data_IF_929585291911
#
_entry.id   IF_929585291911
#
_cell.length_a   1.000
_cell.length_b   1.000
_cell.length_c   1.000
_cell.angle_alpha   90.00
_cell.angle_beta   90.00
_cell.angle_gamma   90.00
#
_symmetry.space_group_name_H-M   'P 1'
#
loop_
_entity.id
_entity.type
_entity.pdbx_description
1 polymer ?
#
# COMPACT_ATOMS: atom_id res chain seq x y z
N UNK A 1 -5.55 4.44 -7.93
CA UNK A 1 -4.61 3.15 -8.08
C UNK A 1 -3.33 4.00 -9.06
N UNK A 2 -3.17 4.67 -9.92
CA UNK A 2 -2.65 5.12 -10.81
C UNK A 2 -0.87 5.21 -9.95
N UNK A 3 -1.74 6.43 -9.31
CA UNK A 3 -0.62 7.48 -8.28
C UNK A 3 0.35 6.43 -7.64
N UNK A 4 -0.37 5.64 -6.80
CA UNK A 4 0.10 4.47 -6.03
C UNK A 4 1.17 3.42 -6.92
N UNK A 5 0.35 3.27 -7.96
CA UNK A 5 1.97 2.11 -8.95
C UNK A 5 2.87 3.27 -9.42
N UNK A 6 2.56 4.29 -9.92
CA UNK A 6 3.46 5.30 -10.39
C UNK A 6 4.67 5.46 -9.01
N UNK A 7 4.29 6.07 -7.96
CA UNK A 7 5.15 6.09 -6.97
C UNK A 7 5.79 4.63 -6.96
N UNK A 8 5.48 3.35 -6.56
CA UNK A 8 6.15 1.97 -6.14
C UNK A 8 7.28 1.84 -7.43
N UNK A 9 6.64 2.63 -8.92
CA UNK A 9 7.62 2.37 -9.97
C UNK A 9 8.81 2.40 -9.86
N UNK A 10 8.51 4.23 -9.09
CA UNK A 10 9.63 4.96 -9.35
C UNK A 10 10.32 4.65 -8.02
N UNK A 11 10.37 4.41 -7.16
CA UNK A 11 10.76 3.89 -5.99
C UNK A 11 12.03 2.57 -5.94
N UNK A 12 11.32 2.03 -7.23
CA UNK A 12 11.80 0.38 -7.54
C UNK A 12 12.89 0.60 -8.69
N UNK A 13 12.55 1.19 -9.53
CA UNK A 13 13.24 2.00 -10.83
C UNK A 13 14.56 2.75 -10.08
N UNK A 14 14.58 3.78 -9.26
CA UNK A 14 15.43 4.50 -8.40
C UNK A 14 16.35 3.56 -7.27
N UNK A 15 15.70 2.67 -7.07
CA UNK A 15 16.33 1.99 -5.77
C UNK A 15 17.27 0.50 -6.71
N UNK A 16 17.18 0.64 -7.70
CA UNK A 16 17.93 -0.09 -8.95
C UNK A 16 19.47 1.14 -9.13
N UNK A 17 18.51 2.17 -10.03
CA UNK A 17 19.84 2.77 -10.32
C UNK A 17 21.06 3.26 -8.88
N UNK A 18 20.56 3.33 -8.64
CA UNK A 18 21.17 3.79 -6.66
C UNK A 18 22.25 2.94 -6.31
N UNK A 19 21.86 1.04 -6.63
CA UNK A 19 22.46 0.19 -6.62
C UNK A 19 23.58 0.42 -7.62
N UNK A 20 23.25 0.12 -9.12
CA UNK A 20 23.95 -0.04 -10.14
C UNK A 20 25.04 1.24 -9.93
N UNK A 21 24.98 2.69 -9.75
CA UNK A 21 25.07 3.55 -9.90
C UNK A 21 26.17 4.18 -8.83
N UNK A 22 25.05 4.12 -7.45
CA UNK A 22 25.98 5.02 -6.51
C UNK A 22 26.79 4.36 -5.90
N UNK A 23 26.98 2.84 -5.44
CA UNK A 23 27.97 2.00 -4.78
C UNK A 23 29.13 1.06 -5.97
N UNK A 24 28.24 0.72 -7.30
CA UNK A 24 28.53 0.35 -8.37
C UNK A 24 29.36 0.60 -9.26
N UNK A 25 30.48 -0.04 -10.16
CA UNK A 25 30.57 0.64 -11.14
C UNK A 25 30.36 1.37 -12.47
N UNK A 26 28.88 1.10 -12.40
CA UNK A 26 27.71 1.22 -13.46
C UNK A 26 28.15 0.24 -14.48
N UNK A 27 29.07 -0.83 -14.52
CA UNK A 27 29.15 -1.48 -15.45
C UNK A 27 28.33 -3.12 -15.43
N UNK A 28 27.13 -3.08 -16.34
CA UNK A 28 25.84 -3.78 -16.25
C UNK A 28 26.45 -4.99 -17.01
N UNK A 29 28.02 -5.69 -17.39
CA UNK A 29 28.01 -6.24 -17.97
C UNK A 29 27.54 -7.27 -19.29
N UNK A 30 27.77 -7.91 -20.04
CA UNK A 30 27.43 -8.82 -21.21
C UNK A 30 26.39 -9.80 -21.06
N UNK A 31 25.06 -9.40 -21.95
CA UNK A 31 24.54 -10.89 -22.21
C UNK A 31 23.61 -11.58 -20.66
N UNK A 32 23.34 -10.41 -19.04
CA UNK A 32 23.09 -10.97 -18.00
C UNK A 32 21.64 -11.69 -18.00
N UNK A 33 21.11 -11.98 -18.93
CA UNK A 33 19.74 -12.30 -18.98
C UNK A 33 19.58 -13.45 -19.17
N UNK A 34 20.75 -14.63 -20.07
CA UNK A 34 20.94 -15.35 -20.50
C UNK A 34 20.82 -16.43 -19.02
N UNK A 35 20.61 -17.69 -19.06
CA UNK A 35 20.75 -19.08 -17.91
C UNK A 35 21.71 -19.58 -18.08
N UNK A 36 22.79 -19.23 -18.80
CA UNK A 36 24.27 -19.20 -18.70
C UNK A 36 25.15 -17.93 -18.86
N UNK A 37 24.46 -16.78 -18.09
CA UNK A 37 25.50 -16.03 -17.63
C UNK A 37 26.30 -15.65 -16.55
N UNK A 38 27.51 -15.04 -17.22
CA UNK A 38 28.26 -15.70 -16.11
C UNK A 38 28.24 -14.46 -14.81
N UNK A 39 27.93 -15.26 -13.42
CA UNK A 39 27.97 -14.51 -11.86
C UNK A 39 28.63 -13.63 -11.87
N UNK A 40 29.70 -13.25 -12.25
CA UNK A 40 30.64 -12.90 -11.78
C UNK A 40 31.04 -11.40 -12.30
N UNK A 41 30.25 -11.70 -13.56
CA UNK A 41 30.37 -10.34 -14.45
C UNK A 41 29.25 -9.84 -14.18
N UNK A 42 28.31 -10.11 -14.13
CA UNK A 42 26.62 -9.93 -13.63
C UNK A 42 26.09 -9.27 -12.66
N UNK A 43 27.47 -9.65 -11.28
CA UNK A 43 26.99 -9.79 -10.00
C UNK A 43 26.42 -8.73 -9.33
N UNK A 44 26.90 -7.52 -10.11
CA UNK A 44 26.14 -5.79 -9.86
C UNK A 44 24.54 -5.85 -10.17
N UNK A 45 24.64 -6.28 -11.66
CA UNK A 45 23.11 -6.04 -12.00
C UNK A 45 21.94 -6.56 -11.02
N UNK A 46 22.54 -8.22 -10.82
CA UNK A 46 21.94 -9.64 -10.33
C UNK A 46 21.36 -8.71 -8.10
N UNK A 47 22.72 -7.96 -8.41
CA UNK A 47 22.21 -7.48 -6.55
C UNK A 47 21.33 -5.74 -7.24
N UNK A 48 21.47 -5.10 -7.85
CA UNK A 48 20.79 -4.65 -8.26
C UNK A 48 19.00 -4.89 -8.35
N UNK A 49 19.03 -6.14 -9.16
CA UNK A 49 17.80 -6.42 -9.39
C UNK A 49 17.29 -6.87 -7.85
N UNK A 50 17.96 -7.52 -7.01
CA UNK A 50 17.72 -8.30 -5.87
C UNK A 50 16.94 -6.84 -5.06
N UNK A 51 17.46 -5.93 -4.96
CA UNK A 51 17.46 -4.45 -4.15
C UNK A 51 16.07 -4.05 -4.38
N UNK A 52 15.71 -3.69 -5.75
CA UNK A 52 14.79 -3.70 -6.59
C UNK A 52 13.66 -4.33 -6.26
N UNK A 53 13.47 -5.74 -5.86
CA UNK A 53 12.45 -6.71 -5.83
C UNK A 53 12.11 -6.47 -4.31
N UNK A 54 13.05 -6.84 -3.51
CA UNK A 54 12.72 -6.22 -2.63
C UNK A 54 11.87 -5.00 -1.81
N UNK A 55 12.43 -3.99 -2.25
CA UNK A 55 11.54 -2.52 -2.39
C UNK A 55 10.17 -2.70 -3.15
N UNK A 56 10.31 -3.34 -4.38
CA UNK A 56 8.88 -3.32 -4.95
C UNK A 56 7.56 -4.50 -4.64
N UNK A 57 8.11 -5.57 -3.71
CA UNK A 57 7.66 -6.29 -2.84
C UNK A 57 7.62 -5.47 -1.59
N UNK A 58 8.34 -4.83 -0.89
CA UNK A 58 7.58 -4.27 0.50
C UNK A 58 6.90 -2.59 0.09
N UNK A 59 6.56 -2.30 -0.99
CA UNK A 59 5.76 -1.53 -1.10
C UNK A 59 4.19 -1.71 -1.53
N UNK A 60 4.58 -2.80 -2.24
CA UNK A 60 2.99 -3.62 -2.62
C UNK A 60 2.29 -4.07 -1.24
N UNK A 61 3.34 -4.56 -0.33
CA UNK A 61 2.69 -5.24 0.69
C UNK A 61 2.06 -3.77 1.39
N UNK A 62 2.75 -3.36 1.81
CA UNK A 62 2.61 -1.58 2.56
C UNK A 62 1.10 -1.40 1.79
N UNK A 63 1.10 -0.63 0.25
CA UNK A 63 -0.15 -0.58 -0.56
C UNK A 63 -1.19 -1.63 -0.02
N UNK A 64 -0.81 -2.92 0.23
CA UNK A 64 -2.52 -3.86 0.47
C UNK A 64 -2.86 -2.80 2.03
N UNK A 65 -2.08 -3.04 2.93
CA UNK A 65 -2.09 -1.72 3.92
C UNK A 65 -3.16 -0.60 3.81
N UNK A 66 -2.47 0.34 2.73
CA UNK A 66 -2.85 1.35 2.91
C UNK A 66 -4.31 1.64 1.89
N UNK A 67 -4.39 0.15 1.39
CA UNK A 67 -5.77 0.13 0.30
C UNK A 67 -7.43 -0.62 1.46
N UNK A 68 -6.74 -0.54 2.80
CA UNK A 68 -7.68 -0.83 3.96
C UNK A 68 -8.70 0.16 3.63
N UNK A 69 -8.63 1.66 4.08
CA UNK A 69 -9.14 2.65 3.99
C UNK A 69 -8.75 3.89 2.65
N UNK A 70 -9.82 3.88 1.69
CA UNK A 70 -8.86 4.81 0.67
C UNK A 70 -8.79 6.24 0.59
N UNK A 71 -9.37 6.66 2.08
CA UNK A 71 -9.42 8.22 2.28
C UNK A 71 -8.21 8.55 4.22
N UNK A 72 -8.95 7.46 4.93
CA UNK A 72 -8.10 7.94 6.00
C UNK A 72 -6.51 7.09 6.38
N UNK A 73 -6.14 7.96 6.97
CA UNK A 73 -4.54 7.11 7.31
C UNK A 73 -4.36 6.18 7.74
N UNK A 74 -3.50 5.29 7.32
CA UNK A 74 -2.84 4.16 8.09
C UNK A 74 -2.63 4.57 9.54
N UNK A 75 -1.82 5.46 9.94
CA UNK A 75 -1.60 6.16 11.21
C UNK A 75 -3.16 6.20 11.92
N UNK A 76 -3.78 7.12 11.54
CA UNK A 76 -5.45 7.17 12.01
C UNK A 76 -6.47 6.59 11.33
N UNK A 77 -7.27 5.50 11.58
CA UNK A 77 -7.92 4.54 10.56
C UNK A 77 -9.47 5.30 11.27
N UNK A 78 -9.49 5.15 12.67
CA UNK A 78 -11.29 5.45 13.25
C UNK A 78 -10.58 6.71 13.78
N UNK A 79 -11.12 8.16 13.25
CA UNK A 79 -11.23 9.09 13.89
C UNK A 79 -11.81 8.87 15.58
N UNK A 80 -12.71 8.50 15.80
CA UNK A 80 -13.27 8.37 17.21
C UNK A 80 -12.78 7.56 18.49
N UNK A 81 -11.80 6.55 18.36
CA UNK A 81 -10.82 6.17 19.08
C UNK A 81 -9.65 7.33 20.21
N UNK A 82 -9.80 7.05 21.16
CA UNK A 82 -9.54 7.81 22.25
C UNK A 82 -8.14 7.43 22.82
N UNK A 83 -7.66 6.25 21.96
CA UNK A 83 -6.16 5.72 22.18
C UNK A 83 -4.89 6.03 21.29
N UNK A 84 -3.57 6.32 21.77
CA UNK A 84 -2.73 6.78 20.66
C UNK A 84 -2.20 6.33 19.33
N UNK A 85 -2.16 7.26 18.61
CA UNK A 85 -2.28 6.90 17.23
C UNK A 85 -1.37 5.16 16.98
N UNK A 86 -0.12 5.11 17.33
CA UNK A 86 0.44 3.89 17.32
C UNK A 86 -0.35 1.86 18.08
N UNK A 87 -0.96 2.39 18.97
CA UNK A 87 -1.59 1.60 19.85
C UNK A 87 -3.31 1.33 18.88
N UNK A 88 -3.57 2.10 18.16
CA UNK A 88 -5.01 2.23 17.35
C UNK A 88 -4.62 1.35 16.48
N UNK A 89 -3.56 1.82 15.63
CA UNK A 89 -2.87 1.06 14.28
C UNK A 89 -2.49 -0.40 14.41
N UNK A 90 -2.23 -1.05 15.38
CA UNK A 90 -1.92 -2.51 15.67
C UNK A 90 -3.30 -3.00 16.13
N UNK A 91 -4.18 -2.19 16.54
CA UNK A 91 -5.66 -3.21 17.29
C UNK A 91 -6.59 -3.33 15.96
N UNK A 92 -6.31 -2.23 14.70
CA UNK A 92 -6.98 -2.18 13.79
C UNK A 92 -6.66 -3.25 13.06
N UNK A 93 -5.26 -2.85 12.89
CA UNK A 93 -4.34 -4.06 11.92
C UNK A 93 -4.92 -5.39 12.23
N UNK A 94 -4.14 -5.58 13.54
CA UNK A 94 -4.95 -6.84 14.25
C UNK A 94 -6.44 -7.73 13.95
N UNK A 95 -7.64 -6.86 13.85
CA UNK A 95 -8.93 -6.67 13.75
C UNK A 95 -8.79 -8.11 12.46
N UNK A 96 -8.27 -8.15 11.42
CA UNK A 96 -8.10 -8.83 10.25
C UNK A 96 -6.55 -9.51 10.14
N UNK A 97 -6.90 -10.51 10.84
CA UNK A 97 -5.85 -11.15 10.94
C UNK A 97 -4.91 -12.25 10.09
N UNK A 98 -6.23 -12.51 9.04
CA UNK A 98 -5.51 -13.05 7.62
C UNK A 98 -5.20 -11.83 7.28
N UNK A 99 -5.63 -10.66 6.54
CA UNK A 99 -4.64 -9.60 5.97
C UNK A 99 -3.21 -9.30 6.60
N UNK A 100 -3.27 -9.63 7.79
CA UNK A 100 -2.52 -9.41 8.99
C UNK A 100 -0.77 -10.17 8.35
N UNK A 101 -1.52 -11.00 8.56
CA UNK A 101 -0.43 -12.80 8.45
C UNK A 101 -0.26 -13.12 7.01
N UNK A 102 -0.76 -12.28 6.06
CA UNK A 102 -0.56 -12.75 4.53
C UNK A 102 0.27 -11.88 4.60
N UNK A 103 0.75 -10.22 5.10
CA UNK A 103 1.44 -9.64 4.47
C UNK A 103 2.62 -10.08 5.39
N UNK A 104 2.97 -10.26 6.54
CA UNK A 104 3.80 -10.62 7.49
C UNK A 104 4.41 -12.03 6.54
N UNK A 105 4.00 -12.52 6.01
CA UNK A 105 4.40 -13.66 5.39
C UNK A 105 4.91 -12.95 4.24
N UNK A 106 4.42 -12.68 3.22
CA UNK A 106 4.89 -11.75 2.08
C UNK A 106 6.40 -10.66 2.54
N UNK A 107 6.26 -10.26 3.34
CA UNK A 107 7.70 -9.18 3.81
C UNK A 107 8.73 -11.05 4.58
N UNK A 108 8.15 -11.60 5.17
CA UNK A 108 9.66 -12.69 5.74
C UNK A 108 9.46 -13.19 4.25
N UNK A 109 8.85 -13.55 2.83
CA UNK A 109 9.43 -14.41 1.72
C UNK A 109 10.32 -13.56 0.87
N UNK A 110 10.71 -12.45 1.09
CA UNK A 110 11.87 -11.81 0.55
C UNK A 110 13.22 -12.36 0.87
N UNK A 111 13.04 -12.50 2.03
CA UNK A 111 15.05 -13.37 2.44
C UNK A 111 14.67 -14.68 1.93
N UNK A 112 14.07 -15.58 2.16
CA UNK A 112 14.43 -16.57 1.45
C UNK A 112 14.39 -17.22 0.04
N UNK A 113 13.27 -16.26 -1.10
CA UNK A 113 13.90 -15.58 -2.07
C UNK A 113 15.34 -15.09 -2.93
N UNK A 114 15.83 -14.20 -2.08
CA UNK A 114 17.18 -13.56 -1.82
C UNK A 114 18.17 -14.26 -1.77
N UNK A 115 18.29 -15.14 -0.67
CA UNK A 115 19.13 -15.87 -0.07
C UNK A 115 19.60 -17.26 -0.45
N UNK A 116 18.17 -18.64 -0.86
CA UNK A 116 17.43 -19.61 -1.20
C UNK A 116 18.72 -19.79 -2.50
N UNK A 117 19.96 -20.77 -2.86
CA UNK A 117 20.30 -20.99 -4.00
C UNK A 117 19.45 -21.73 -5.09
N UNK A 118 19.71 -21.90 -6.13
CA UNK A 118 18.49 -22.14 -7.13
C UNK A 118 17.32 -20.99 -7.20
N UNK A 119 16.65 -21.06 -6.70
CA UNK A 119 15.43 -20.12 -6.63
C UNK A 119 16.06 -18.70 -6.96
N UNK A 120 16.62 -18.20 -6.41
CA UNK A 120 17.68 -16.57 -6.94
C UNK A 120 18.23 -16.98 -8.31
N UNK A 121 19.00 -17.48 -8.24
CA UNK A 121 20.28 -17.45 -9.31
C UNK A 121 19.72 -17.96 -10.70
N UNK A 122 18.45 -19.39 -10.72
CA UNK A 122 17.95 -19.50 -11.95
C UNK A 122 16.86 -19.50 -12.21
N UNK A 123 16.05 -18.83 -11.19
CA UNK A 123 14.30 -17.91 -11.94
C UNK A 123 14.31 -16.82 -12.00
N UNK A 124 15.07 -16.56 -10.55
CA UNK A 124 15.13 -14.75 -10.79
C UNK A 124 16.30 -13.55 -11.32
N UNK A 125 17.46 -14.39 -11.36
CA UNK A 125 18.90 -14.07 -11.73
C UNK A 125 18.99 -12.73 -10.44
N UNK A 126 19.30 -13.21 -9.20
CA UNK A 126 19.32 -12.07 -8.34
C UNK A 126 20.83 -12.39 -8.03
N UNK A 127 21.28 -11.63 -6.99
CA UNK A 127 22.37 -11.74 -5.67
C UNK A 127 22.12 -11.32 -4.29
N UNK A 128 22.99 -12.44 -3.75
CA UNK A 128 22.97 -11.90 -2.46
C UNK A 128 23.01 -10.73 -1.91
N UNK A 129 22.46 -9.77 -0.87
CA UNK A 129 23.01 -8.51 -1.05
C UNK A 129 23.14 -8.23 0.14
N UNK A 130 23.99 -6.85 0.68
CA UNK A 130 23.96 -6.64 2.13
C UNK A 130 23.65 -5.14 2.51
N UNK A 131 24.38 -4.21 1.97
CA UNK A 131 23.98 -2.88 2.60
C UNK A 131 23.14 -2.55 1.60
N UNK A 132 22.71 -2.57 0.53
CA UNK A 132 21.46 -2.76 -0.39
C UNK A 132 20.01 -2.96 -0.04
N UNK A 133 20.14 -3.85 1.31
CA UNK A 133 19.04 -3.62 2.18
C UNK A 133 18.47 -2.13 3.31
N UNK A 134 19.40 -1.42 2.81
CA UNK A 134 19.14 -0.51 3.89
C UNK A 134 18.72 0.53 2.46
N UNK A 135 19.32 0.50 1.22
CA UNK A 135 18.72 1.13 0.22
C UNK A 135 17.33 0.58 -0.26
N UNK A 136 16.80 -0.81 -0.06
CA UNK A 136 15.39 -0.78 -0.10
C UNK A 136 14.45 -0.78 0.99
N UNK A 137 15.10 -0.56 2.12
CA UNK A 137 13.94 -0.27 3.16
C UNK A 137 13.87 1.51 3.05
N UNK A 138 14.92 1.96 2.95
CA UNK A 138 14.58 3.48 2.68
C UNK A 138 13.69 4.21 1.49
N UNK A 139 13.99 2.99 0.32
CA UNK A 139 12.79 3.45 -0.82
C UNK A 139 11.47 2.96 -0.35
N UNK A 140 11.05 2.03 0.23
CA UNK A 140 10.19 1.32 1.23
C UNK A 140 9.35 3.18 2.37
N UNK A 141 10.09 2.95 3.35
CA UNK A 141 10.14 4.57 4.06
C UNK A 141 9.20 5.43 2.88
N UNK A 142 10.05 5.63 1.99
CA UNK A 142 9.79 6.60 0.96
C UNK A 142 8.30 6.63 -0.11
N UNK A 143 8.61 5.42 0.19
CA UNK A 143 6.95 4.86 -1.14
C UNK A 143 5.80 5.01 0.56
N UNK A 144 5.96 4.84 1.44
CA UNK A 144 4.90 4.98 2.69
C UNK A 144 4.85 6.57 2.72
N UNK A 145 5.46 7.49 2.89
CA UNK A 145 5.06 8.46 3.12
C UNK A 145 5.13 9.13 1.70
N UNK A 146 5.26 8.91 0.70
CA UNK A 146 4.36 9.59 -0.28
C UNK A 146 2.62 8.78 -0.93
N UNK A 147 2.56 7.72 0.08
CA UNK A 147 1.13 7.38 -0.24
C UNK A 147 0.24 7.93 0.73
N UNK A 148 0.82 8.17 1.89
CA UNK A 148 0.16 8.76 3.01
C UNK A 148 0.19 10.25 2.24
N UNK A 149 0.94 11.13 2.02
CA UNK A 149 0.84 12.15 1.19
C UNK A 149 -0.62 12.39 0.28
N UNK A 150 -0.50 11.75 -0.58
CA UNK A 150 -1.48 11.66 -1.49
C UNK A 150 -2.56 11.09 -1.37
N UNK A 151 -2.85 10.81 0.03
CA UNK A 151 -4.28 10.31 0.60
C UNK A 151 -4.04 11.89 1.45
N UNK A 152 -3.20 12.97 1.79
CA UNK A 152 -3.78 13.77 2.47
C UNK A 152 -4.00 14.52 1.78
N UNK A 153 -3.58 14.44 0.36
CA UNK A 153 -4.28 15.66 -0.83
C UNK A 153 -5.38 14.82 -1.30
N UNK A 154 -5.64 14.01 -1.48
CA UNK A 154 -7.04 13.63 -1.67
C UNK A 154 -7.73 14.41 -0.75
N UNK A 155 -7.56 14.43 0.75
CA UNK A 155 -8.53 14.89 1.56
C UNK A 155 -8.46 16.39 1.63
N UNK A 156 -7.40 16.77 1.57
CA UNK A 156 -7.88 18.43 1.32
C UNK A 156 -8.93 18.68 -0.02
N UNK A 157 -8.37 17.91 -1.12
CA UNK A 157 -8.92 18.21 -2.68
C UNK A 157 -10.49 17.86 -2.02
N UNK A 158 -11.26 16.84 -1.33
CA UNK A 158 -12.37 15.89 -1.70
C UNK A 158 -13.24 17.42 -0.36
N UNK A 159 -12.33 17.82 0.54
CA UNK A 159 -12.83 18.71 1.70
C UNK A 159 -13.57 20.22 0.84
N UNK A 160 -12.71 20.46 -0.24
CA UNK A 160 -12.69 21.66 -0.84
C UNK A 160 -13.75 21.39 -1.51
N UNK A 161 -14.33 20.81 -2.23
CA UNK A 161 -14.93 20.34 -3.12
C UNK A 161 -16.33 19.59 -2.76
N UNK A 162 -16.47 18.48 -1.50
CA UNK A 162 -17.41 18.51 -0.93
C UNK A 162 -18.52 19.83 -0.94
N UNK A 163 -19.82 20.04 -1.43
CA UNK A 163 -20.82 21.07 -0.69
C UNK A 163 -20.43 20.76 0.13
N UNK A 164 -21.17 22.31 0.91
CA UNK A 164 -20.45 22.61 2.65
C UNK A 164 -22.00 22.13 2.24
N UNK A 165 -22.67 21.12 2.90
CA UNK A 165 -24.21 20.68 3.13
C UNK A 165 -24.68 21.92 4.63
N UNK A 166 -25.69 22.69 3.97
CA UNK A 166 -26.14 23.95 4.25
C UNK A 166 -27.22 24.08 5.05
N UNK A 167 -27.90 22.33 5.54
CA UNK A 167 -28.84 22.30 6.42
C UNK A 167 -28.46 20.74 6.65
N UNK A 168 -27.66 19.84 7.42
CA UNK A 168 -27.59 18.27 7.24
C UNK A 168 -28.80 17.55 7.85
N UNK A 169 -29.99 18.12 8.32
CA UNK A 169 -30.87 17.39 8.83
C UNK A 169 -31.81 17.61 7.50
N UNK A 170 -32.14 18.00 6.73
CA UNK A 170 -33.09 18.07 5.60
C UNK A 170 -32.43 17.58 4.59
N UNK A 171 -30.85 17.20 4.24
CA UNK A 171 -30.31 16.68 3.14
C UNK A 171 -30.18 15.09 3.64
N UNK A 172 -30.07 14.83 4.72
CA UNK A 172 -30.12 13.44 5.58
C UNK A 172 -31.56 12.96 5.22
N UNK A 173 -32.58 13.88 6.14
CA UNK A 173 -34.21 13.22 5.49
C UNK A 173 -34.64 13.26 3.80
N UNK A 174 -34.03 13.91 3.00
CA UNK A 174 -34.16 13.62 1.44
C UNK A 174 -33.31 12.30 0.75
N UNK A 175 -32.34 12.32 1.31
CA UNK A 175 -31.12 11.51 0.86
C UNK A 175 -31.18 9.70 1.64
N UNK A 176 -32.02 10.07 2.91
CA UNK A 176 -31.99 8.39 3.22
C UNK A 176 -32.72 7.18 2.71
N UNK A 177 -31.90 6.58 2.26
CA UNK A 177 -32.60 5.14 1.64
C UNK A 177 -33.75 4.35 2.07
N UNK A 178 -33.82 4.94 3.29
CA UNK A 178 -34.70 3.95 4.10
C UNK A 178 -35.97 4.72 4.21
N UNK A 179 -36.57 5.90 3.39
CA UNK A 179 -37.48 6.45 3.31
C UNK A 179 -38.77 6.01 2.60
N UNK A 180 -38.34 5.51 1.94
CA UNK A 180 -39.26 4.31 1.04
C UNK A 180 -39.92 2.94 2.06
N UNK A 181 -39.28 2.73 3.37
CA UNK A 181 -39.15 1.72 4.23
C UNK A 181 -39.92 2.42 5.39
N UNK A 182 -39.82 3.68 5.61
CA UNK A 182 -40.41 4.39 7.19
C UNK A 182 -41.86 4.36 6.78
N UNK A 183 -42.03 4.81 4.76
CA UNK A 183 -43.40 5.06 4.97
C UNK A 183 -44.51 3.40 4.98
N UNK A 184 -43.60 2.52 4.73
CA UNK A 184 -45.01 0.81 4.51
C UNK A 184 -44.93 1.16 6.25
N UNK A 185 -43.68 1.45 7.54
CA UNK A 185 -44.31 1.09 8.55
C UNK A 185 -45.80 2.19 8.94
N UNK A 186 -45.82 3.11 8.78
CA UNK A 186 -47.21 4.01 8.95
C UNK A 186 -48.61 3.03 8.50
N UNK A 187 -48.50 2.36 7.09
CA UNK A 187 -49.67 2.79 6.55
C UNK A 187 -50.38 1.15 7.50
N UNK A 188 -49.89 0.81 8.56
CA UNK A 188 -50.39 0.03 9.17
C UNK A 188 -50.52 0.15 10.55
N UNK A 189 -50.16 1.12 10.56
CA UNK A 189 -50.27 2.15 12.27
C UNK A 189 -50.95 3.34 12.07
N UNK A 190 -51.66 4.04 11.30
CA UNK A 190 -52.63 4.77 11.05
C UNK A 190 -54.51 3.79 11.36
N UNK A 191 -54.86 4.61 12.23
CA UNK A 191 -55.85 4.44 12.85
C UNK A 191 -56.97 5.00 12.02
N UNK A 192 -57.90 4.35 11.05
CA UNK A 192 -58.65 4.79 10.31
C UNK A 192 -59.55 6.08 10.72
N UNK A 193 -59.76 6.64 11.86
CA UNK A 193 -60.39 7.86 12.50
C UNK A 193 -59.85 9.16 12.39
N UNK A 194 -58.18 8.93 11.79
CA UNK A 194 -57.46 10.18 11.49
C UNK A 194 -57.64 10.55 9.97
N UNK A 195 -58.23 9.70 9.03
CA UNK A 195 -58.57 10.02 8.23
C UNK A 195 -59.78 10.67 7.81
N UNK A 196 -59.97 11.13 8.37
CA UNK A 196 -61.17 12.00 8.22
C UNK A 196 -61.42 13.47 8.35
#
# INVERSE_FOLDING_TARGET
MFVYGFLMAACCMVCFVVVVYGKGNGDLGSDCNSTSADKHICNLVFRGRSAAFGAFTWCALILAWECIHPTNSLLKMNPDSEHSWWKQTITELWSNQFLFWSIIGGFISVFPVVYIPVINTKVFLHAPIGYEWGVAVAFTVLYFLGSEGWKWMKRIYFRKWSKKVKNPEYELERSDPFKKYASFSRSNTMDPDMLA
#
